data_IF_773835134521
#
_entry.id   IF_773835134521
#
_cell.length_a   1.000
_cell.length_b   1.000
_cell.length_c   1.000
_cell.angle_alpha   90.00
_cell.angle_beta   90.00
_cell.angle_gamma   90.00
#
_symmetry.space_group_name_H-M   'P 1'
#
loop_
_entity.id
_entity.type
_entity.pdbx_description
1 polymer ?
#
# COMPACT_ATOMS: atom_id res chain seq x y z
N UNK A 1 -13.16 5.88 -21.27
CA UNK A 1 -14.39 5.33 -20.83
C UNK A 1 -13.65 5.53 -19.17
N UNK A 2 -14.49 6.24 -18.34
CA UNK A 2 -14.29 6.99 -16.48
C UNK A 2 -15.04 6.45 -15.83
N UNK A 3 -14.30 5.40 -15.12
CA UNK A 3 -15.73 4.16 -14.25
C UNK A 3 -14.70 4.64 -12.74
N UNK A 4 -15.66 5.43 -11.82
CA UNK A 4 -15.21 5.81 -10.60
C UNK A 4 -15.51 4.92 -9.07
N UNK A 5 -14.93 4.09 -8.54
CA UNK A 5 -15.10 3.55 -7.44
C UNK A 5 -15.07 4.13 -6.39
N UNK A 6 -15.44 3.92 -5.07
CA UNK A 6 -15.65 4.13 -3.73
C UNK A 6 -14.38 3.08 -3.34
N UNK A 7 -13.87 3.05 -2.34
CA UNK A 7 -12.67 2.24 -1.45
C UNK A 7 -13.29 0.94 -1.56
N UNK A 8 -14.71 0.95 -0.94
CA UNK A 8 -15.44 -0.01 -0.67
C UNK A 8 -15.75 -1.01 -2.22
N UNK A 9 -15.82 -0.79 -3.46
CA UNK A 9 -16.34 -0.66 -4.18
C UNK A 9 -14.97 -1.79 -5.17
N UNK A 10 -13.64 -0.43 -4.69
CA UNK A 10 -12.87 -1.46 -5.22
C UNK A 10 -11.41 -2.18 -4.51
N UNK A 11 -12.07 -2.25 -2.92
CA UNK A 11 -12.00 -3.54 -2.71
C UNK A 11 -12.77 -5.03 -2.99
N UNK A 12 -13.91 -4.90 -3.37
CA UNK A 12 -14.84 -6.03 -3.78
C UNK A 12 -14.46 -6.22 -4.95
N UNK A 13 -13.96 -5.56 -5.96
CA UNK A 13 -13.62 -5.56 -7.58
C UNK A 13 -12.24 -6.31 -7.19
N UNK A 14 -11.77 -5.91 -6.15
CA UNK A 14 -10.02 -6.93 -6.20
C UNK A 14 -9.97 -8.30 -5.68
N UNK A 15 -11.76 -8.49 -4.42
CA UNK A 15 -12.02 -9.69 -4.18
C UNK A 15 -12.24 -10.32 -4.78
N UNK A 16 -13.24 -9.83 -5.82
CA UNK A 16 -14.15 -10.49 -7.35
C UNK A 16 -12.66 -11.07 -8.41
N UNK A 17 -11.93 -10.42 -8.71
CA UNK A 17 -10.65 -10.89 -9.09
C UNK A 17 -10.11 -12.46 -8.31
N UNK A 18 -9.47 -12.29 -7.73
CA UNK A 18 -9.11 -13.27 -6.68
C UNK A 18 -9.70 -14.35 -6.41
N UNK A 19 -10.95 -14.24 -6.66
CA UNK A 19 -11.99 -15.77 -6.28
C UNK A 19 -12.05 -16.02 -7.51
N UNK A 20 -12.33 -15.25 -8.82
CA UNK A 20 -12.76 -15.32 -10.30
C UNK A 20 -11.89 -16.26 -10.61
N UNK A 21 -10.11 -15.53 -10.29
CA UNK A 21 -9.00 -16.78 -10.69
C UNK A 21 -8.93 -18.06 -10.20
N UNK A 22 -9.39 -18.03 -9.12
CA UNK A 22 -9.12 -19.03 -7.86
C UNK A 22 -10.00 -20.14 -8.68
N UNK A 23 -11.25 -19.54 -8.67
CA UNK A 23 -12.44 -20.54 -9.28
C UNK A 23 -12.01 -21.23 -11.05
N UNK A 24 -11.35 -20.34 -11.47
CA UNK A 24 -11.41 -20.73 -12.98
C UNK A 24 -10.25 -21.63 -12.97
N UNK A 25 -9.14 -21.71 -11.96
CA UNK A 25 -7.79 -22.86 -12.08
C UNK A 25 -8.05 -23.73 -11.05
N UNK A 26 -9.16 -23.88 -10.45
CA UNK A 26 -9.07 -24.61 -8.88
C UNK A 26 -8.98 -25.83 -9.26
N UNK A 27 -9.45 -26.53 -10.54
CA UNK A 27 -9.77 -27.87 -11.08
C UNK A 27 -8.86 -28.06 -12.36
N UNK A 28 -7.84 -27.06 -12.80
CA UNK A 28 -7.05 -27.62 -13.53
C UNK A 28 -5.86 -28.05 -13.29
N UNK A 29 -5.07 -28.59 -13.68
CA UNK A 29 -3.58 -29.31 -13.80
C UNK A 29 -2.73 -28.73 -14.88
N UNK A 30 -3.07 -29.35 -16.05
CA UNK A 30 -2.80 -29.16 -16.89
C UNK A 30 -2.82 -27.94 -17.92
N UNK A 31 -3.60 -27.69 -17.97
CA UNK A 31 -4.82 -26.26 -18.58
C UNK A 31 -5.04 -25.42 -18.44
N UNK A 32 -4.11 -24.46 -16.89
CA UNK A 32 -4.60 -23.47 -16.43
C UNK A 32 -4.66 -22.37 -17.41
N UNK A 33 -5.71 -21.17 -16.88
CA UNK A 33 -5.98 -20.40 -18.08
C UNK A 33 -5.19 -18.84 -17.77
N UNK A 34 -4.29 -18.98 -17.91
CA UNK A 34 -3.02 -17.81 -17.56
C UNK A 34 -3.45 -16.61 -17.64
N UNK A 35 -4.11 -16.36 -18.53
CA UNK A 35 -4.91 -14.48 -18.61
C UNK A 35 -5.51 -14.39 -17.10
N UNK A 36 -5.79 -14.84 -16.06
CA UNK A 36 -6.62 -14.60 -15.44
C UNK A 36 -5.24 -14.45 -14.19
N UNK A 37 -4.51 -15.62 -14.07
CA UNK A 37 -3.36 -15.27 -13.23
C UNK A 37 -2.42 -14.27 -13.84
N UNK A 38 -1.94 -13.65 -14.70
CA UNK A 38 -1.41 -12.49 -15.30
C UNK A 38 -2.29 -11.15 -14.87
N UNK A 39 -3.77 -11.28 -15.00
CA UNK A 39 -4.60 -9.98 -14.52
C UNK A 39 -4.33 -10.21 -12.95
N UNK A 40 -4.72 -11.12 -11.81
CA UNK A 40 -4.26 -10.76 -10.42
C UNK A 40 -2.93 -10.67 -10.59
N UNK A 41 -2.01 -10.98 -10.80
CA UNK A 41 -0.78 -10.31 -10.69
C UNK A 41 -0.51 -9.04 -11.19
N UNK A 42 -1.34 -8.64 -12.33
CA UNK A 42 -1.37 -7.11 -12.19
C UNK A 42 -1.66 -6.51 -11.50
N UNK A 43 -2.77 -7.24 -10.78
CA UNK A 43 -3.66 -5.88 -9.85
C UNK A 43 -3.10 -6.40 -8.64
N UNK A 44 -2.31 -7.61 -8.29
CA UNK A 44 -1.10 -7.25 -6.87
C UNK A 44 0.45 -6.54 -7.07
N UNK A 45 0.93 -6.03 -8.50
CA UNK A 45 1.94 -5.24 -8.45
C UNK A 45 1.06 -4.08 -8.47
N UNK A 46 -0.06 -3.20 -8.84
CA UNK A 46 -0.14 -2.29 -8.57
C UNK A 46 -0.64 -1.98 -7.30
N UNK A 47 -1.07 -2.73 -6.39
CA UNK A 47 -1.23 -2.80 -5.27
C UNK A 47 -0.45 -2.48 -3.95
N UNK A 48 0.56 -3.47 -4.34
CA UNK A 48 2.20 -3.25 -3.93
C UNK A 48 2.65 -2.09 -4.35
N UNK A 49 2.45 -1.26 -5.31
CA UNK A 49 3.55 -0.19 -5.44
C UNK A 49 2.31 0.73 -4.46
N UNK A 50 0.95 0.82 -4.44
CA UNK A 50 0.11 1.76 -3.97
C UNK A 50 0.72 1.81 -2.70
N UNK A 51 0.58 0.32 -2.10
CA UNK A 51 0.37 -0.07 -0.16
C UNK A 51 1.87 0.65 0.05
N UNK A 52 3.39 0.21 -0.54
CA UNK A 52 4.59 0.49 -0.30
C UNK A 52 4.44 2.19 0.18
N UNK A 53 3.84 3.02 -0.93
CA UNK A 53 4.15 4.26 -0.94
C UNK A 53 3.16 4.97 0.58
N UNK A 54 2.09 4.79 0.43
CA UNK A 54 0.67 4.36 1.65
C UNK A 54 1.82 4.20 3.31
N UNK A 55 2.63 3.31 3.09
CA UNK A 55 2.97 2.32 4.48
C UNK A 55 4.13 3.74 4.32
N UNK A 56 5.06 3.75 3.56
CA UNK A 56 6.26 5.01 4.03
C UNK A 56 5.31 6.28 4.79
N UNK A 57 4.56 7.22 4.50
CA UNK A 57 3.51 7.85 4.86
C UNK A 57 3.18 7.76 5.94
N UNK A 58 2.45 6.14 6.11
CA UNK A 58 1.48 6.12 7.60
C UNK A 58 2.63 6.00 8.59
N UNK A 59 4.05 5.36 8.30
CA UNK A 59 5.02 5.44 9.22
C UNK A 59 6.02 6.56 9.86
N UNK A 60 5.90 7.65 8.67
CA UNK A 60 6.61 9.12 8.61
C UNK A 60 5.80 9.63 9.26
N UNK A 61 4.76 9.50 9.55
CA UNK A 61 3.38 10.55 9.85
C UNK A 61 3.47 9.67 11.56
N UNK A 62 3.10 8.77 11.63
CA UNK A 62 3.62 7.93 12.91
C UNK A 62 4.93 8.53 13.93
N UNK A 63 6.10 8.28 13.39
CA UNK A 63 7.35 8.72 13.79
C UNK A 63 7.36 10.28 13.98
N UNK A 64 6.91 11.16 12.88
CA UNK A 64 6.28 12.48 13.59
C UNK A 64 5.63 12.67 14.44
N UNK A 65 4.35 12.24 14.73
CA UNK A 65 3.51 12.55 15.80
C UNK A 65 4.08 11.96 17.18
N UNK A 66 5.00 10.88 17.44
CA UNK A 66 5.66 10.39 18.36
C UNK A 66 7.25 11.44 18.93
N UNK A 67 7.65 12.05 18.09
CA UNK A 67 8.61 12.91 17.89
C UNK A 67 8.34 14.58 18.51
N UNK A 68 7.32 14.98 17.79
CA UNK A 68 6.35 16.30 18.52
C UNK A 68 5.33 16.25 18.90
N UNK A 69 4.64 15.67 19.25
CA UNK A 69 3.35 15.48 19.77
C UNK A 69 2.36 16.18 18.62
N UNK A 70 1.27 14.85 18.62
CA UNK A 70 -0.21 15.60 18.54
C UNK A 70 -0.47 17.03 18.27
N UNK A 71 -0.63 17.46 19.45
CA UNK A 71 -1.40 19.17 19.73
C UNK A 71 -0.40 20.48 18.79
N UNK A 72 0.75 19.65 18.86
CA UNK A 72 2.26 20.43 18.32
C UNK A 72 2.02 20.45 16.54
N UNK A 73 1.96 19.43 16.13
CA UNK A 73 1.33 19.32 14.63
C UNK A 73 0.20 19.60 14.27
N UNK A 74 -1.13 19.50 15.12
CA UNK A 74 -2.33 20.12 14.52
C UNK A 74 -2.68 21.54 14.58
N UNK A 75 -1.35 22.12 15.29
CA UNK A 75 -1.35 23.75 15.00
C UNK A 75 -0.76 24.28 14.03
N UNK A 76 0.26 23.60 13.61
CA UNK A 76 1.34 23.80 12.68
C UNK A 76 0.84 23.98 11.29
N UNK A 77 1.26 25.49 10.35
CA UNK A 77 0.91 25.55 9.11
C UNK A 77 1.40 24.12 8.14
N UNK A 78 0.79 23.88 7.15
CA UNK A 78 0.73 22.91 6.06
C UNK A 78 1.97 22.43 5.74
N UNK A 79 2.89 24.02 5.45
CA UNK A 79 4.46 24.01 5.11
C UNK A 79 5.25 23.45 5.92
N UNK A 80 5.29 24.27 7.34
CA UNK A 80 5.97 23.55 8.03
C UNK A 80 5.95 22.39 8.31
N UNK A 81 4.64 22.07 8.59
CA UNK A 81 4.37 20.66 8.78
C UNK A 81 5.01 19.45 8.05
N UNK A 82 4.90 19.80 6.40
CA UNK A 82 5.45 19.30 5.34
C UNK A 82 7.28 19.09 5.91
N UNK A 83 7.67 20.11 5.98
CA UNK A 83 9.31 20.67 6.09
C UNK A 83 9.49 19.45 7.28
N UNK A 84 8.88 19.00 8.31
CA UNK A 84 9.14 18.59 9.17
C UNK A 84 9.03 17.07 9.34
N UNK A 85 7.77 16.64 8.38
CA UNK A 85 7.63 15.36 7.40
C UNK A 85 8.48 14.70 6.83
N UNK A 86 9.05 15.34 5.99
CA UNK A 86 10.02 15.53 4.56
C UNK A 86 11.18 14.44 5.27
N UNK A 87 12.00 14.45 6.19
CA UNK A 87 12.74 13.56 6.73
C UNK A 87 12.48 12.54 7.07
N UNK A 88 11.36 12.45 7.54
CA UNK A 88 11.16 11.14 8.04
C UNK A 88 10.11 9.99 6.70
N UNK A 89 9.69 10.91 5.43
CA UNK A 89 9.68 10.07 4.53
C UNK A 89 10.69 9.50 3.78
N UNK A 90 11.75 10.46 3.49
CA UNK A 90 13.12 10.04 3.62
C UNK A 90 13.57 8.98 4.01
N UNK A 91 13.60 9.26 5.38
CA UNK A 91 14.06 7.71 5.75
C UNK A 91 13.62 6.46 5.42
N UNK A 92 11.97 6.68 5.29
CA UNK A 92 11.79 5.56 5.22
C UNK A 92 11.71 4.86 3.51
N UNK A 93 11.79 5.56 2.65
CA UNK A 93 11.92 5.87 1.05
C UNK A 93 13.16 5.16 0.69
N UNK A 94 14.34 5.21 1.26
CA UNK A 94 15.64 4.75 1.65
C UNK A 94 15.75 3.67 2.41
N UNK A 95 14.98 3.46 3.48
CA UNK A 95 14.81 2.05 3.90
C UNK A 95 14.19 0.82 3.01
N UNK A 96 12.90 1.17 2.22
CA UNK A 96 11.96 0.37 1.40
C UNK A 96 13.14 -0.23 0.18
N UNK A 97 13.80 1.06 -0.10
CA UNK A 97 13.97 0.68 -1.26
C UNK A 97 15.27 -0.38 -1.66
N UNK A 98 15.53 0.01 0.06
CA UNK A 98 17.19 -0.95 0.09
C UNK A 98 17.20 -2.12 0.88
N UNK A 99 15.88 -2.42 1.48
CA UNK A 99 15.47 -3.38 2.50
C UNK A 99 14.40 -4.09 1.96
N UNK A 100 13.34 -3.67 1.61
CA UNK A 100 11.96 -3.89 1.31
C UNK A 100 11.77 -3.96 3.17
N UNK A 101 10.39 -5.37 3.03
CA UNK A 101 10.18 -5.17 4.21
C UNK A 101 10.65 -6.28 4.87
N UNK A 102 12.10 -6.43 4.98
CA UNK A 102 12.95 -7.38 6.39
C UNK A 102 13.07 -7.28 7.69
N UNK A 103 12.59 -5.74 7.65
CA UNK A 103 13.25 -4.98 9.03
C UNK A 103 12.12 -4.61 9.85
N UNK A 104 10.81 -4.89 9.38
CA UNK A 104 9.58 -4.74 9.65
C UNK A 104 9.00 -5.96 10.50
N UNK A 105 8.80 -5.54 11.84
CA UNK A 105 8.29 -6.05 12.82
C UNK A 105 7.13 -5.48 13.43
N UNK A 106 5.89 -6.58 13.33
CA UNK A 106 5.03 -6.20 13.77
C UNK A 106 5.08 -6.66 15.32
N UNK A 107 4.59 -5.70 16.41
CA UNK A 107 4.03 -5.98 17.76
C UNK A 107 3.16 -6.21 18.30
N UNK A 108 2.69 -7.73 18.88
CA UNK A 108 1.95 -7.48 19.68
C UNK A 108 1.13 -6.90 20.59
#
# INVERSE_FOLDING_TARGET
>A
MEIRFTKEQYENLVKIVYLGTWMINAFRTDNCIKKFDELEQYIDDYNNDNFGEELIYRLARRDLLKKYGENKITKMRWEERLEKETPFIEKYEEEFEKYGIERIEIQD
#
